data_IF_666429040130
#
_entry.id   IF_666429040130
#
_cell.length_a   1.000
_cell.length_b   1.000
_cell.length_c   1.000
_cell.angle_alpha   90.00
_cell.angle_beta   90.00
_cell.angle_gamma   90.00
#
_symmetry.space_group_name_H-M   'P 1'
#
loop_
_entity.id
_entity.type
_entity.pdbx_description
1 polymer ?
#
# COMPACT_ATOMS: atom_id res chain seq x y z
N UNK A 1 10.58 0.68 28.45
CA UNK A 1 9.86 -0.35 29.63
C UNK A 1 10.07 -1.55 29.18
N UNK A 2 11.31 -2.32 29.17
CA UNK A 2 11.02 -3.80 28.51
C UNK A 2 10.64 -4.59 29.94
N UNK A 3 9.97 -4.92 29.64
CA UNK A 3 9.06 -5.77 31.34
C UNK A 3 9.26 -7.69 30.64
N UNK A 4 10.03 -8.33 30.87
CA UNK A 4 9.95 -9.49 30.61
C UNK A 4 9.62 -10.58 31.49
N UNK A 5 8.31 -11.05 31.30
CA UNK A 5 7.70 -12.11 32.16
C UNK A 5 8.23 -13.69 31.68
N UNK A 6 8.66 -14.30 32.70
CA UNK A 6 8.81 -15.64 33.06
C UNK A 6 7.64 -16.37 34.16
N UNK A 7 7.02 -17.00 33.66
CA UNK A 7 6.05 -18.11 34.50
C UNK A 7 6.96 -19.24 34.90
N UNK A 8 7.52 -19.41 36.18
CA UNK A 8 7.83 -20.74 36.64
C UNK A 8 6.83 -21.25 38.05
N UNK A 9 6.33 -22.68 38.01
CA UNK A 9 5.90 -23.07 39.32
C UNK A 9 4.77 -22.05 39.68
N UNK A 10 3.55 -21.48 38.53
CA UNK A 10 2.62 -20.71 38.96
C UNK A 10 3.03 -19.26 39.66
N UNK A 11 3.95 -19.11 39.68
CA UNK A 11 5.14 -17.73 40.07
C UNK A 11 5.39 -16.57 39.15
N UNK A 12 5.28 -15.22 38.21
CA UNK A 12 5.55 -14.25 37.74
C UNK A 12 6.86 -13.68 38.23
N UNK A 13 7.48 -13.34 38.07
CA UNK A 13 8.68 -12.80 38.41
C UNK A 13 9.08 -11.65 37.10
N UNK A 14 8.41 -10.23 37.54
CA UNK A 14 8.69 -9.10 37.19
C UNK A 14 10.08 -8.51 37.50
N UNK A 15 10.92 -8.06 36.18
CA UNK A 15 12.16 -7.24 35.69
C UNK A 15 11.91 -6.45 35.28
N UNK A 16 12.58 -4.89 36.46
CA UNK A 16 12.47 -3.68 36.24
C UNK A 16 13.73 -3.63 35.50
N UNK A 17 13.95 -3.13 34.08
CA UNK A 17 15.59 -2.95 33.79
C UNK A 17 15.46 -0.89 33.21
N UNK A 18 15.00 -0.35 34.62
CA UNK A 18 15.08 0.64 34.36
C UNK A 18 16.60 1.27 34.98
N UNK A 19 17.28 2.10 33.93
CA UNK A 19 18.93 3.07 33.67
C UNK A 19 18.96 2.46 35.66
N UNK A 20 19.42 2.55 36.23
CA UNK A 20 20.23 2.14 37.92
C UNK A 20 19.18 1.72 38.70
N UNK A 21 18.29 0.47 38.21
CA UNK A 21 17.75 -0.02 39.46
C UNK A 21 17.70 -1.48 38.43
N UNK A 22 18.10 -2.31 39.00
CA UNK A 22 17.98 -3.83 38.72
C UNK A 22 17.13 -4.25 39.79
N UNK A 23 15.86 -4.24 40.05
CA UNK A 23 14.52 -5.07 41.42
C UNK A 23 14.15 -6.22 40.15
N UNK A 24 14.35 -7.10 41.07
CA UNK A 24 13.32 -8.31 41.06
C UNK A 24 12.29 -8.71 41.98
N UNK A 25 11.33 -9.04 41.54
CA UNK A 25 9.79 -8.87 42.61
C UNK A 25 9.01 -10.44 42.41
N UNK A 26 9.41 -11.18 42.83
CA UNK A 26 8.13 -12.18 42.75
C UNK A 26 6.10 -11.83 43.21
N UNK A 27 5.76 -12.02 42.15
CA UNK A 27 4.87 -11.17 42.07
C UNK A 27 3.49 -12.82 42.19
N UNK A 28 2.32 -12.66 43.10
CA UNK A 28 1.55 -13.71 43.43
C UNK A 28 0.60 -13.50 42.16
N UNK A 29 -0.21 -15.08 41.47
CA UNK A 29 -0.66 -14.41 40.54
C UNK A 29 -1.47 -13.43 40.76
N UNK A 30 -2.27 -12.99 41.66
CA UNK A 30 -3.22 -12.25 41.80
C UNK A 30 -2.14 -10.39 41.38
N UNK A 31 -1.21 -10.63 42.07
CA UNK A 31 -0.84 -9.18 42.04
C UNK A 31 -0.34 -9.51 40.14
N UNK A 32 0.17 -10.49 39.70
CA UNK A 32 0.42 -10.29 38.37
C UNK A 32 -0.62 -10.00 37.12
N UNK A 33 -2.03 -9.92 37.59
CA UNK A 33 -3.17 -9.82 36.69
C UNK A 33 -3.10 -7.90 36.90
N UNK A 34 -3.13 -7.24 38.28
CA UNK A 34 -2.97 -6.18 38.26
C UNK A 34 -2.04 -5.05 37.41
N UNK A 35 -0.76 -5.56 37.62
CA UNK A 35 0.60 -5.47 37.29
C UNK A 35 0.04 -4.78 35.20
N UNK A 36 -0.35 -5.16 34.61
CA UNK A 36 -0.14 -5.03 33.59
C UNK A 36 -1.48 -4.13 32.27
N UNK A 37 -2.68 -3.99 33.37
CA UNK A 37 -3.95 -3.29 33.16
C UNK A 37 -3.18 -1.64 33.66
N UNK A 38 -3.10 -0.70 33.06
CA UNK A 38 -3.25 0.69 32.84
C UNK A 38 -2.09 0.79 33.64
N UNK A 39 -1.05 1.24 32.85
CA UNK A 39 0.18 1.95 33.18
C UNK A 39 0.24 2.72 31.95
N UNK A 40 -0.81 2.92 31.35
CA UNK A 40 -1.02 3.86 30.39
C UNK A 40 -2.43 4.48 30.07
N UNK A 41 -2.40 6.19 30.33
CA UNK A 41 -3.68 6.42 29.70
C UNK A 41 -3.72 6.47 28.48
N UNK A 42 -4.60 6.51 27.70
CA UNK A 42 -5.12 6.66 26.13
C UNK A 42 -6.05 7.87 26.40
N UNK A 43 -5.21 9.32 26.15
CA UNK A 43 -5.97 10.59 26.72
C UNK A 43 -6.56 11.57 25.44
N UNK A 44 -6.83 12.31 25.75
CA UNK A 44 -8.10 13.11 24.71
C UNK A 44 -7.13 13.66 23.69
N UNK A 45 -5.20 14.20 23.70
CA UNK A 45 -4.83 14.26 23.08
C UNK A 45 -4.64 13.19 21.52
N UNK A 46 -4.74 11.79 22.35
CA UNK A 46 -4.51 10.90 21.50
C UNK A 46 -6.11 10.18 20.69
N UNK A 47 -6.87 10.64 21.52
CA UNK A 47 -7.87 10.17 20.50
C UNK A 47 -8.22 11.35 19.67
N UNK A 48 -7.51 12.97 19.40
CA UNK A 48 -7.56 13.62 18.52
C UNK A 48 -6.72 13.66 17.77
N UNK A 49 -5.39 13.19 17.50
CA UNK A 49 -4.93 12.01 16.95
C UNK A 49 -5.52 11.21 15.95
N UNK A 50 -5.87 10.39 16.76
CA UNK A 50 -6.52 9.22 15.60
C UNK A 50 -7.78 9.50 15.13
N UNK A 51 -8.61 11.23 15.47
CA UNK A 51 -9.47 11.66 15.02
C UNK A 51 -9.37 12.59 13.33
N UNK A 52 -7.91 13.17 13.61
CA UNK A 52 -7.12 13.68 12.81
C UNK A 52 -6.48 12.63 11.55
N UNK A 53 -6.26 11.72 12.13
CA UNK A 53 -5.90 10.37 10.51
C UNK A 53 -6.62 10.98 9.49
N UNK A 54 -5.68 10.77 8.15
CA UNK A 54 -6.24 11.30 6.85
C UNK A 54 -7.16 10.48 6.74
N UNK A 55 -8.36 10.67 5.65
CA UNK A 55 -9.58 9.34 5.05
C UNK A 55 -8.79 8.68 3.77
N UNK A 56 -7.63 9.09 3.61
CA UNK A 56 -6.93 8.26 2.79
C UNK A 56 -5.50 8.27 3.03
N UNK A 57 -5.28 7.17 4.08
CA UNK A 57 -3.95 6.59 4.49
C UNK A 57 -2.71 6.31 3.52
N UNK A 58 -1.73 6.45 3.82
CA UNK A 58 -0.39 6.10 3.10
C UNK A 58 0.61 5.53 3.99
N UNK A 59 1.25 4.54 3.45
CA UNK A 59 2.57 3.78 4.32
C UNK A 59 3.42 5.12 5.11
N UNK A 60 3.30 6.53 5.13
CA UNK A 60 3.63 7.43 5.60
C UNK A 60 3.20 7.22 7.11
N UNK A 61 1.88 6.85 7.83
CA UNK A 61 1.39 7.01 8.93
C UNK A 61 1.25 5.68 9.76
N UNK A 62 2.49 4.93 8.79
CA UNK A 62 2.34 3.84 9.61
C UNK A 62 3.08 3.67 10.97
N UNK A 63 3.88 4.25 11.28
CA UNK A 63 4.48 4.56 12.60
C UNK A 63 3.53 4.75 13.47
N UNK A 64 2.77 6.21 13.10
CA UNK A 64 1.40 6.69 13.99
C UNK A 64 0.64 5.90 14.29
N UNK A 65 0.37 5.56 13.39
CA UNK A 65 -1.07 4.43 13.61
C UNK A 65 -0.50 3.42 14.30
N UNK A 66 0.45 2.60 14.26
CA UNK A 66 1.22 1.64 15.02
C UNK A 66 1.81 1.89 16.69
N UNK A 67 2.26 3.27 16.89
CA UNK A 67 2.22 4.17 18.05
C UNK A 67 1.08 3.69 18.70
N UNK A 68 -0.19 4.76 17.77
CA UNK A 68 -1.81 5.07 18.65
C UNK A 68 -1.98 3.38 19.58
N UNK A 69 -1.54 2.43 18.00
CA UNK A 69 -2.54 1.63 18.78
C UNK A 69 -2.34 0.29 19.61
N UNK A 70 -0.57 0.44 19.51
CA UNK A 70 0.10 0.36 20.81
C UNK A 70 -0.37 0.55 22.27
N UNK A 71 -0.40 2.27 21.80
CA UNK A 71 -0.85 2.60 23.09
C UNK A 71 -2.11 2.45 23.94
N UNK A 72 -3.24 2.18 22.84
CA UNK A 72 -4.19 1.90 23.18
C UNK A 72 -4.28 0.42 23.69
N UNK A 73 -3.71 -0.73 23.19
CA UNK A 73 -3.71 -1.87 23.54
C UNK A 73 -3.13 -1.66 25.26
N UNK A 74 -2.13 -0.93 25.22
CA UNK A 74 -2.11 -0.71 26.70
C UNK A 74 -2.80 -0.10 28.19
N UNK A 75 -3.41 0.69 27.03
CA UNK A 75 -4.29 1.53 28.48
C UNK A 75 -5.46 0.93 28.87
N UNK A 76 -5.82 1.21 30.20
CA UNK A 76 -7.21 0.67 30.36
C UNK A 76 -8.45 1.03 29.70
N UNK A 77 -9.57 0.12 29.80
CA UNK A 77 -10.84 0.87 29.22
C UNK A 77 -11.41 2.04 29.67
N UNK A 78 -11.88 2.45 28.63
CA UNK A 78 -12.49 4.07 28.71
C UNK A 78 -13.57 4.22 27.70
N UNK A 79 -14.65 4.53 27.97
CA UNK A 79 -15.50 5.28 26.88
C UNK A 79 -15.56 5.35 26.04
N UNK A 80 -16.05 4.75 24.87
CA UNK A 80 -15.24 4.54 22.86
C UNK A 80 -13.84 3.79 22.92
N UNK A 81 -13.39 3.05 23.35
CA UNK A 81 -12.15 2.21 23.67
C UNK A 81 -12.47 1.27 22.15
N UNK A 82 -13.44 1.22 22.25
CA UNK A 82 -13.90 -0.39 21.29
C UNK A 82 -14.15 0.50 19.95
N UNK A 83 -13.90 1.82 20.11
CA UNK A 83 -14.84 2.45 18.83
C UNK A 83 -13.36 2.88 18.09
N UNK A 84 -12.35 3.42 18.54
CA UNK A 84 -10.94 3.64 18.72
C UNK A 84 -9.83 2.48 18.56
N UNK A 85 -10.23 1.12 19.06
CA UNK A 85 -9.70 0.12 18.49
C UNK A 85 -10.23 -0.21 17.25
N UNK A 86 -11.55 -0.13 16.51
CA UNK A 86 -11.54 -0.51 15.42
C UNK A 86 -11.32 0.28 14.55
N UNK A 87 -10.98 1.73 14.73
CA UNK A 87 -10.43 2.32 13.58
C UNK A 87 -9.25 2.17 13.38
N UNK A 88 -8.38 2.49 14.63
CA UNK A 88 -6.92 1.96 14.23
C UNK A 88 -6.52 0.69 14.17
N UNK A 89 -7.19 -0.48 14.20
CA UNK A 89 -6.79 -1.80 13.66
C UNK A 89 -7.11 -1.75 12.25
N UNK A 90 -8.29 -0.94 11.46
CA UNK A 90 -8.67 -0.94 10.33
C UNK A 90 -7.99 0.02 9.35
N UNK A 91 -7.24 1.06 10.17
CA UNK A 91 -6.09 1.82 9.76
C UNK A 91 -4.73 1.20 9.65
N UNK A 92 -4.43 0.65 10.59
CA UNK A 92 -3.09 -0.49 10.07
C UNK A 92 -3.20 -1.59 9.20
N UNK A 93 -5.00 -2.48 9.22
CA UNK A 93 -5.25 -3.21 7.90
C UNK A 93 -5.45 -2.01 6.68
N UNK A 94 -5.69 -1.61 6.44
CA UNK A 94 -5.47 -0.34 5.60
C UNK A 94 -4.11 -0.45 4.90
N UNK A 95 -3.20 -0.19 5.84
CA UNK A 95 -1.62 0.67 5.62
C UNK A 95 -1.15 -0.93 5.16
N UNK A 96 -0.89 -1.92 5.83
CA UNK A 96 -0.67 -3.31 5.27
C UNK A 96 -1.14 -3.96 4.32
N UNK A 97 -2.27 -3.23 3.89
CA UNK A 97 -2.98 -3.46 2.46
C UNK A 97 -2.04 -2.81 1.33
N UNK A 98 -1.55 -1.67 1.61
CA UNK A 98 -1.04 -0.54 0.85
C UNK A 98 0.38 -1.21 0.44
N UNK A 99 1.19 -1.80 1.61
CA UNK A 99 2.70 -2.59 1.44
C UNK A 99 2.40 -3.60 0.34
N UNK A 100 1.17 -4.48 0.75
CA UNK A 100 1.02 -5.26 -0.09
C UNK A 100 0.78 -5.17 -1.84
N UNK A 101 0.13 -4.13 -1.88
CA UNK A 101 -0.14 -3.54 -3.05
C UNK A 101 1.30 -2.84 -3.86
N UNK A 102 2.03 -2.11 -2.82
CA UNK A 102 3.15 -1.69 -3.20
C UNK A 102 4.39 -3.15 -3.68
N UNK A 103 4.44 -3.74 -2.94
CA UNK A 103 5.01 -5.35 -3.29
C UNK A 103 4.46 -6.24 -4.31
N UNK A 104 3.48 -6.21 -4.54
CA UNK A 104 2.89 -6.79 -6.09
C UNK A 104 3.20 -5.66 -7.12
N UNK A 105 3.15 -4.63 -6.75
CA UNK A 105 3.34 -3.91 -8.32
C UNK A 105 5.03 -3.58 -8.54
N UNK A 106 5.81 -3.89 -7.48
CA UNK A 106 7.22 -4.24 -7.75
C UNK A 106 7.69 -6.06 -8.27
N UNK A 107 7.03 -6.60 -7.92
CA UNK A 107 6.92 -7.67 -8.32
C UNK A 107 6.73 -8.33 -9.48
N UNK A 108 5.50 -7.24 -10.06
CA UNK A 108 4.83 -7.44 -11.27
C UNK A 108 5.86 -6.53 -12.43
N UNK A 109 6.80 -5.52 -12.12
CA UNK A 109 7.27 -5.01 -12.70
C UNK A 109 8.85 -5.63 -13.04
N UNK A 110 9.61 -6.15 -12.06
CA UNK A 110 10.55 -7.43 -12.31
C UNK A 110 10.00 -8.20 -12.86
N UNK A 111 9.15 -9.31 -12.59
CA UNK A 111 8.87 -10.28 -13.36
C UNK A 111 8.55 -9.96 -14.97
N UNK A 112 7.99 -9.04 -15.00
CA UNK A 112 6.96 -8.89 -16.57
C UNK A 112 7.49 -7.27 -17.24
N UNK A 113 7.71 -6.82 -16.85
CA UNK A 113 8.47 -5.08 -17.29
C UNK A 113 10.05 -5.52 -17.86
N UNK A 114 11.10 -5.62 -16.33
CA UNK A 114 12.34 -5.74 -16.69
C UNK A 114 12.67 -6.66 -17.55
N UNK A 115 12.26 -7.89 -17.72
CA UNK A 115 13.19 -8.34 -19.11
C UNK A 115 12.49 -8.37 -20.53
N UNK A 116 11.46 -7.38 -20.49
CA UNK A 116 10.78 -7.39 -21.80
C UNK A 116 12.03 -6.63 -22.62
N UNK A 117 12.14 -7.55 -23.98
CA UNK A 117 13.18 -6.58 -24.84
C UNK A 117 12.81 -6.00 -25.85
N UNK A 118 11.42 -6.48 -26.73
CA UNK A 118 10.54 -5.35 -27.58
C UNK A 118 8.91 -5.85 -27.37
N UNK A 119 8.96 -4.61 -26.73
CA UNK A 119 7.17 -4.46 -26.61
C UNK A 119 7.22 -4.11 -27.26
N UNK A 120 5.45 -4.98 -27.89
CA UNK A 120 4.27 -4.64 -28.72
C UNK A 120 3.26 -4.35 -27.93
N UNK A 121 2.39 -4.55 -28.67
CA UNK A 121 0.75 -4.23 -28.68
C UNK A 121 0.40 -5.01 -27.39
N UNK A 122 0.55 -6.22 -27.60
CA UNK A 122 0.10 -7.22 -26.62
C UNK A 122 0.29 -7.16 -25.08
N UNK A 123 1.48 -6.81 -25.28
CA UNK A 123 2.02 -6.16 -23.66
C UNK A 123 0.83 -4.72 -22.98
N UNK A 124 0.54 -3.43 -24.06
CA UNK A 124 0.11 -2.71 -23.66
C UNK A 124 -0.67 -2.63 -22.31
N UNK A 125 -1.68 -4.02 -22.20
CA UNK A 125 -2.43 -3.49 -21.39
C UNK A 125 -2.26 -4.03 -19.86
N UNK A 126 -0.99 -4.63 -19.91
CA UNK A 126 -0.43 -5.23 -18.54
C UNK A 126 0.21 -4.02 -18.16
N UNK A 127 0.60 -2.89 -19.03
CA UNK A 127 1.72 -1.40 -19.07
C UNK A 127 0.59 -1.19 -18.43
N UNK A 128 -0.67 -0.51 -19.36
CA UNK A 128 -1.99 0.49 -18.44
C UNK A 128 -2.01 -0.09 -17.26
N UNK A 129 -2.47 -0.78 -16.86
CA UNK A 129 -2.71 -1.85 -15.85
C UNK A 129 -1.72 -1.21 -14.55
N UNK A 130 -0.70 -1.63 -14.72
CA UNK A 130 0.14 -1.19 -13.81
C UNK A 130 0.08 0.61 -13.94
N UNK A 131 0.28 1.14 -14.79
CA UNK A 131 0.07 2.69 -14.80
C UNK A 131 -1.07 3.26 -13.91
N UNK A 132 -2.12 2.37 -13.76
CA UNK A 132 -3.40 2.48 -13.51
C UNK A 132 -2.77 2.30 -11.47
N UNK A 133 -2.48 1.63 -11.12
CA UNK A 133 -2.17 0.93 -9.83
C UNK A 133 -1.68 2.04 -9.27
N UNK A 134 -0.06 1.96 -9.57
CA UNK A 134 0.62 3.40 -9.32
C UNK A 134 0.18 4.42 -9.26
N UNK A 135 -0.92 5.08 -10.41
CA UNK A 135 -1.04 6.45 -10.25
C UNK A 135 -2.65 6.93 -8.33
N UNK A 136 -2.65 5.07 -9.04
CA UNK A 136 -4.19 5.44 -7.47
C UNK A 136 -3.10 5.26 -5.78
N UNK A 137 -1.98 5.33 -5.91
CA UNK A 137 -0.95 5.43 -4.83
C UNK A 137 -0.77 6.89 -4.43
N UNK A 138 -0.67 7.09 -3.17
CA UNK A 138 0.14 8.46 -2.58
C UNK A 138 1.86 8.73 -3.47
N UNK A 139 1.75 10.37 -3.03
CA UNK A 139 2.64 10.60 -3.64
C UNK A 139 4.39 9.58 -2.84
N UNK A 140 4.22 9.83 -1.54
CA UNK A 140 4.93 9.18 -0.95
C UNK A 140 5.14 7.54 -1.02
N UNK A 141 3.96 6.97 -0.97
CA UNK A 141 3.34 5.50 -1.68
C UNK A 141 4.24 5.11 -2.73
N UNK A 142 4.44 6.13 -3.97
CA UNK A 142 4.96 5.99 -5.52
C UNK A 142 6.82 6.04 -4.89
N UNK A 143 7.34 6.66 -4.10
CA UNK A 143 8.41 6.59 -4.10
C UNK A 143 9.12 5.07 -3.60
N UNK A 144 8.34 4.43 -3.22
CA UNK A 144 8.73 2.84 -2.69
C UNK A 144 8.33 2.00 -3.67
N UNK A 145 8.19 2.60 -4.68
CA UNK A 145 7.92 1.53 -6.68
C UNK A 145 9.37 1.84 -7.29
N UNK A 146 10.00 0.33 -7.25
CA UNK A 146 11.03 0.23 -7.88
C UNK A 146 10.94 -0.06 -9.25
N UNK A 147 12.13 0.61 -10.42
CA UNK A 147 12.15 0.58 -11.34
C UNK A 147 10.95 0.81 -12.33
N UNK A 148 10.80 2.04 -11.81
CA UNK A 148 9.35 2.53 -12.71
C UNK A 148 9.55 3.36 -13.98
N UNK A 149 10.94 3.94 -14.02
CA UNK A 149 10.97 4.13 -15.53
C UNK A 149 11.40 3.31 -16.18
N UNK A 150 11.52 2.00 -16.45
CA UNK A 150 11.69 0.51 -16.82
C UNK A 150 10.10 0.44 -17.33
N UNK A 151 8.95 0.62 -16.60
CA UNK A 151 7.16 1.02 -16.70
C UNK A 151 6.94 1.87 -17.99
N UNK A 152 7.77 2.85 -17.73
CA UNK A 152 7.72 4.32 -18.51
C UNK A 152 8.36 3.95 -20.01
N UNK A 153 9.40 3.76 -20.11
CA UNK A 153 9.86 2.95 -21.28
C UNK A 153 8.99 2.18 -22.17
N UNK A 154 8.64 0.69 -21.32
CA UNK A 154 8.04 0.36 -21.95
C UNK A 154 6.39 0.86 -22.62
N UNK A 155 5.81 1.63 -21.41
CA UNK A 155 5.01 2.31 -21.88
C UNK A 155 4.88 3.23 -23.33
N UNK A 156 6.10 3.91 -23.37
CA UNK A 156 6.44 4.51 -24.74
C UNK A 156 6.74 3.95 -25.96
N UNK A 157 7.09 2.60 -25.53
CA UNK A 157 7.16 2.01 -26.70
C UNK A 157 5.89 1.39 -27.39
N UNK A 158 4.79 0.96 -26.34
CA UNK A 158 3.84 0.38 -26.45
C UNK A 158 2.44 0.80 -26.98
N UNK A 159 2.40 2.48 -26.45
CA UNK A 159 1.50 3.00 -27.29
C UNK A 159 2.30 4.02 -28.37
N UNK A 160 3.67 4.09 -29.13
CA UNK A 160 4.25 4.21 -30.26
C UNK A 160 3.36 3.03 -31.40
N UNK A 161 3.67 1.99 -30.65
CA UNK A 161 2.93 0.53 -32.00
C UNK A 161 1.55 1.05 -32.35
N UNK A 162 1.00 1.21 -31.08
CA UNK A 162 -0.13 1.99 -30.99
C UNK A 162 -0.81 2.42 -32.13
N UNK A 163 0.11 4.07 -32.50
CA UNK A 163 -0.34 4.85 -32.92
C UNK A 163 0.13 4.46 -34.48
N UNK A 164 1.19 4.07 -34.21
CA UNK A 164 1.73 3.33 -36.37
C UNK A 164 0.62 2.47 -36.79
N UNK A 165 -0.10 1.43 -35.71
CA UNK A 165 -1.29 0.36 -36.09
C UNK A 165 -2.20 1.28 -36.96
N UNK A 166 -2.56 2.56 -35.83
CA UNK A 166 -3.48 3.63 -36.16
C UNK A 166 -3.50 3.89 -37.76
N UNK A 167 -2.33 4.50 -38.11
CA UNK A 167 -1.74 4.99 -38.85
C UNK A 167 -1.75 4.10 -40.33
N UNK A 168 -1.57 2.99 -40.21
CA UNK A 168 -1.62 2.29 -41.16
C UNK A 168 -2.83 1.66 -41.61
N UNK A 169 -4.01 1.35 -40.88
CA UNK A 169 -5.27 0.97 -41.12
C UNK A 169 -5.91 2.43 -41.19
N UNK A 170 -5.92 3.85 -41.10
CA UNK A 170 -6.34 5.30 -41.38
C UNK A 170 -6.00 5.38 -42.74
N UNK A 171 -4.48 5.07 -43.00
CA UNK A 171 -3.93 4.99 -44.52
C UNK A 171 -4.68 3.94 -45.55
N UNK A 172 -5.03 2.56 -44.42
CA UNK A 172 -5.67 1.85 -45.70
C UNK A 172 -6.88 2.19 -45.85
N UNK A 173 -7.81 2.64 -45.83
CA UNK A 173 -9.00 3.03 -45.26
C UNK A 173 -9.27 4.20 -46.61
N UNK A 174 -7.77 5.12 -46.07
CA UNK A 174 -8.47 6.34 -47.30
C UNK A 174 -7.54 5.89 -48.67
N UNK A 175 -6.75 5.17 -48.90
CA UNK A 175 -6.34 4.00 -50.43
C UNK A 175 -7.74 3.15 -50.64
N UNK A 176 -8.54 2.32 -49.90
CA UNK A 176 -9.68 1.71 -50.50
C UNK A 176 -11.05 2.78 -50.56
N UNK A 177 -10.95 4.40 -50.18
CA UNK A 177 -12.00 4.69 -50.74
C UNK A 177 -11.70 5.88 -51.83
N UNK A 178 -10.65 6.15 -52.27
CA UNK A 178 -10.14 6.46 -53.29
C UNK A 178 -10.28 5.65 -54.48
N UNK A 179 -10.01 4.44 -53.92
CA UNK A 179 -9.86 3.18 -55.01
C UNK A 179 -11.46 2.76 -55.48
N UNK A 180 -12.26 3.01 -54.51
CA UNK A 180 -13.56 2.58 -54.66
C UNK A 180 -14.13 3.94 -55.30
N UNK A 181 -13.73 5.15 -55.65
CA UNK A 181 -14.00 6.88 -56.11
C UNK A 181 -13.52 6.32 -57.76
N UNK A 182 -12.70 6.18 -58.17
CA UNK A 182 -12.13 5.86 -59.12
C UNK A 182 -12.39 5.25 -59.93
N UNK A 183 -13.03 3.72 -59.38
CA UNK A 183 -13.57 2.65 -59.99
C UNK A 183 -15.20 3.41 -60.25
N UNK A 184 -16.06 3.82 -59.62
CA UNK A 184 -17.26 4.50 -59.63
C UNK A 184 -17.43 5.24 -61.10
N UNK A 185 -16.38 6.64 -60.83
CA UNK A 185 -15.88 7.40 -61.80
C UNK A 185 -15.82 7.16 -63.06
N UNK A 186 -14.81 5.90 -63.30
CA UNK A 186 -14.34 5.44 -64.49
C UNK A 186 -16.02 4.39 -65.08
N UNK A 187 -16.77 3.64 -64.36
CA UNK A 187 -17.60 3.46 -64.50
C UNK A 187 -18.95 4.25 -65.65
N UNK A 188 -19.22 5.39 -64.87
CA UNK A 188 -20.06 6.26 -64.90
C UNK A 188 -19.75 7.17 -66.83
N UNK A 189 -18.00 6.81 -67.09
CA UNK A 189 -17.73 7.18 -68.21
C UNK A 189 -17.62 6.05 -69.59
N UNK A 190 -18.04 5.14 -69.65
CA UNK A 190 -18.92 3.97 -70.07
C UNK A 190 -20.07 3.85 -70.70
#
# INVERSE_FOLDING_TARGET
>A
LVAVWRQAQGMSILYDFRPGSVSSKILTPEESEVSFAGSYEFTEADQQQVDALPKKLSTENDEEVTALLNKLKMSRDFDGYDTYMTKLTQAKSDIDALYAEIESINADIQGQIVPMTDPGLGEKSTVDRLVKRYKALSDHDKELVQNWDAVLAVKAQTDAAQRNLFLIIGGAVVVMVAATVVIRRRRERK
#
